data_IF_841139169445
#
_entry.id   IF_841139169445
#
_cell.length_a   1.000
_cell.length_b   1.000
_cell.length_c   1.000
_cell.angle_alpha   90.00
_cell.angle_beta   90.00
_cell.angle_gamma   90.00
#
_symmetry.space_group_name_H-M   'P 1'
#
loop_
_entity.id
_entity.type
_entity.pdbx_description
1 polymer ?
#
# COMPACT_ATOMS: atom_id res chain seq x y z
N UNK A 1 9.59 22.33 36.50
CA UNK A 1 8.95 23.23 35.23
C UNK A 1 8.83 22.36 34.49
N UNK A 2 7.39 22.25 34.42
CA UNK A 2 6.81 21.32 33.22
C UNK A 2 6.81 22.73 32.27
N UNK A 3 6.66 23.08 30.73
CA UNK A 3 6.30 23.68 29.53
C UNK A 3 5.41 23.04 28.85
N UNK A 4 4.01 22.88 29.19
CA UNK A 4 2.78 22.64 28.48
C UNK A 4 3.21 23.44 26.59
N UNK A 5 3.27 22.73 25.97
CA UNK A 5 3.05 23.29 24.38
C UNK A 5 1.62 22.77 24.32
N UNK A 6 1.16 23.96 23.53
CA UNK A 6 -0.52 24.02 23.29
C UNK A 6 -0.87 23.33 22.21
N UNK A 7 -1.77 22.88 22.53
CA UNK A 7 -2.54 21.93 21.12
C UNK A 7 -3.40 22.66 20.76
N UNK A 8 -2.98 23.44 19.20
CA UNK A 8 -3.88 24.32 18.76
C UNK A 8 -5.49 23.09 17.72
N UNK A 9 -6.01 23.47 18.18
CA UNK A 9 -7.32 22.62 17.99
C UNK A 9 -8.04 23.09 16.96
N UNK A 10 -8.27 22.40 15.92
CA UNK A 10 -8.49 22.58 14.35
C UNK A 10 -9.98 22.29 14.33
N UNK A 11 -10.74 23.71 14.22
CA UNK A 11 -12.49 23.39 14.36
C UNK A 11 -13.00 22.71 12.96
N UNK A 12 -13.96 22.23 13.32
CA UNK A 12 -14.66 21.23 12.38
C UNK A 12 -15.49 22.35 11.28
N UNK A 13 -14.77 22.48 10.51
CA UNK A 13 -15.86 23.11 9.12
C UNK A 13 -17.07 22.20 8.86
N UNK A 14 -17.87 22.84 8.74
CA UNK A 14 -19.12 22.42 8.27
C UNK A 14 -19.37 22.07 6.75
N UNK A 15 -19.43 20.96 6.46
CA UNK A 15 -19.88 20.51 4.84
C UNK A 15 -19.55 19.29 4.46
N UNK A 16 -20.55 18.62 4.08
CA UNK A 16 -20.36 17.04 3.27
C UNK A 16 -20.26 17.08 1.93
N UNK A 17 -18.43 17.63 2.01
CA UNK A 17 -17.42 16.88 0.61
C UNK A 17 -17.22 15.42 1.03
N UNK A 18 -17.52 14.52 0.66
CA UNK A 18 -16.77 12.92 0.90
C UNK A 18 -15.48 13.11 1.34
N UNK A 19 -14.59 12.97 2.35
CA UNK A 19 -13.77 13.24 3.14
C UNK A 19 -12.71 12.60 2.33
N UNK A 20 -12.36 13.08 1.09
CA UNK A 20 -10.89 12.73 -0.04
C UNK A 20 -9.91 12.66 1.09
N UNK A 21 -9.04 11.92 0.78
CA UNK A 21 -7.43 11.51 1.18
C UNK A 21 -6.38 12.31 0.62
N UNK A 22 -6.20 13.63 1.70
CA UNK A 22 -4.65 14.37 1.57
C UNK A 22 -3.52 13.57 0.87
N UNK A 23 -3.28 13.49 -0.50
CA UNK A 23 -2.08 12.80 -0.68
C UNK A 23 -0.88 13.48 0.03
N UNK A 24 -1.18 14.39 -0.02
CA UNK A 24 0.03 14.86 0.59
C UNK A 24 0.46 14.22 2.03
N UNK A 25 -0.32 13.70 2.43
CA UNK A 25 -0.27 13.12 4.13
C UNK A 25 1.07 12.24 3.61
N UNK A 26 1.42 11.49 2.81
CA UNK A 26 1.94 10.63 1.70
C UNK A 26 3.24 11.21 1.98
N UNK A 27 4.22 11.73 3.17
CA UNK A 27 5.57 12.48 2.61
C UNK A 27 6.26 12.15 4.54
N UNK A 28 7.43 11.26 4.50
CA UNK A 28 8.16 11.27 5.76
C UNK A 28 7.87 12.86 6.52
N UNK A 29 7.31 12.16 7.96
CA UNK A 29 7.26 13.27 8.59
C UNK A 29 6.30 13.19 9.53
N UNK A 30 4.63 12.96 8.27
CA UNK A 30 3.39 13.04 8.84
C UNK A 30 3.30 12.47 9.68
N UNK A 31 2.08 12.82 10.44
CA UNK A 31 1.36 11.58 11.43
C UNK A 31 0.70 10.41 10.43
N UNK A 32 0.62 10.43 9.51
CA UNK A 32 0.09 9.53 8.91
C UNK A 32 0.90 8.35 8.30
N UNK A 33 2.21 9.02 8.61
CA UNK A 33 2.99 7.56 8.17
C UNK A 33 3.86 7.44 8.89
N UNK A 34 3.74 8.28 10.72
CA UNK A 34 3.58 6.94 11.52
C UNK A 34 3.02 6.22 12.28
N UNK A 35 1.74 6.09 11.61
CA UNK A 35 0.56 5.33 12.28
C UNK A 35 1.00 4.29 10.92
N UNK A 36 1.03 4.63 9.56
CA UNK A 36 1.33 3.60 9.08
C UNK A 36 2.44 2.58 9.18
N UNK A 37 3.75 3.36 9.27
CA UNK A 37 4.65 2.69 10.00
C UNK A 37 4.42 1.61 11.05
N UNK A 38 3.87 1.95 12.39
CA UNK A 38 2.93 1.24 13.70
C UNK A 38 2.09 0.32 13.23
N UNK A 39 1.33 0.26 12.16
CA UNK A 39 0.72 -0.79 11.57
C UNK A 39 1.22 -1.78 10.74
N UNK A 40 2.64 -1.11 9.68
CA UNK A 40 2.56 -2.19 9.01
C UNK A 40 3.80 -3.29 9.73
N UNK A 41 4.61 -2.39 10.99
CA UNK A 41 4.91 -3.56 12.23
C UNK A 41 4.51 -4.38 12.93
N UNK A 42 2.90 -3.96 13.25
CA UNK A 42 2.22 -5.02 13.64
C UNK A 42 1.66 -5.84 12.57
N UNK A 43 1.21 -5.28 11.54
CA UNK A 43 1.18 -6.22 10.28
C UNK A 43 2.08 -7.40 10.06
N UNK A 44 3.60 -7.39 9.74
CA UNK A 44 4.15 -8.08 9.56
C UNK A 44 4.37 -8.81 10.97
N UNK A 45 4.40 -8.45 12.03
CA UNK A 45 4.52 -9.29 13.09
C UNK A 45 3.57 -10.54 13.37
N UNK A 46 2.33 -9.82 13.13
CA UNK A 46 1.06 -10.90 13.23
C UNK A 46 1.11 -11.93 11.98
N UNK A 47 1.55 -11.47 10.72
CA UNK A 47 1.81 -12.64 9.52
C UNK A 47 2.68 -13.46 10.33
N UNK A 48 3.67 -13.09 10.27
CA UNK A 48 4.75 -14.36 11.02
C UNK A 48 4.22 -15.30 11.50
N UNK A 49 3.70 -14.38 12.88
CA UNK A 49 2.96 -15.82 13.88
C UNK A 49 1.89 -16.49 13.25
N UNK A 50 0.66 -15.89 12.43
CA UNK A 50 -0.42 -16.52 12.08
C UNK A 50 -0.37 -17.87 10.63
N UNK A 51 0.65 -17.07 9.43
CA UNK A 51 0.85 -17.61 8.43
C UNK A 51 1.77 -18.46 7.84
N UNK A 52 1.27 -19.73 8.03
CA UNK A 52 2.37 -20.70 7.18
C UNK A 52 3.46 -20.88 6.33
N UNK A 53 2.97 -19.51 5.60
CA UNK A 53 3.50 -19.45 4.43
C UNK A 53 5.10 -18.05 4.85
N UNK A 54 4.76 -17.75 5.78
CA UNK A 54 6.17 -16.97 6.72
C UNK A 54 6.88 -17.44 7.28
N UNK A 55 6.76 -18.85 7.51
CA UNK A 55 7.81 -19.41 8.38
C UNK A 55 9.23 -19.51 8.29
N UNK A 56 9.20 -19.14 6.73
CA UNK A 56 10.71 -19.28 6.37
C UNK A 56 11.17 -18.01 5.40
N UNK A 57 10.49 -17.27 5.97
CA UNK A 57 10.76 -15.89 5.04
C UNK A 57 11.14 -14.90 6.23
N UNK A 58 12.44 -14.21 5.91
CA UNK A 58 13.14 -13.06 6.63
C UNK A 58 12.01 -12.22 5.92
N UNK A 59 11.69 -10.92 7.01
CA UNK A 59 11.25 -9.68 6.76
C UNK A 59 11.38 -8.24 7.25
N UNK A 60 12.42 -7.83 6.03
CA UNK A 60 12.93 -6.52 6.50
C UNK A 60 11.82 -5.36 6.00
N UNK A 61 11.57 -4.59 6.69
CA UNK A 61 11.02 -3.39 6.88
C UNK A 61 11.91 -2.09 7.04
N UNK A 62 11.67 -1.48 6.19
CA UNK A 62 12.95 0.11 6.08
C UNK A 62 11.94 1.25 5.65
N UNK A 63 11.29 1.72 6.95
CA UNK A 63 10.15 2.92 6.82
C UNK A 63 10.35 4.03 6.52
N UNK A 64 9.91 5.20 6.63
CA UNK A 64 9.57 6.61 6.36
C UNK A 64 11.10 7.23 7.08
N UNK A 65 11.33 6.53 8.28
CA UNK A 65 11.94 7.40 9.10
C UNK A 65 13.49 7.19 9.33
N UNK A 66 14.00 6.10 8.06
CA UNK A 66 14.58 5.69 7.59
C UNK A 66 15.42 6.55 5.90
N UNK A 67 15.92 7.54 6.38
CA UNK A 67 16.65 8.47 4.62
C UNK A 67 16.93 7.59 3.55
N UNK A 68 16.21 8.17 2.63
CA UNK A 68 16.39 7.75 1.23
C UNK A 68 15.13 7.50 0.26
N UNK A 69 15.49 7.10 -0.84
CA UNK A 69 14.18 6.87 -1.96
C UNK A 69 13.91 5.66 -1.98
N UNK A 70 12.80 4.78 -1.36
CA UNK A 70 12.51 3.61 -1.55
C UNK A 70 13.41 2.74 -2.15
N UNK A 71 13.15 3.11 -3.67
CA UNK A 71 13.71 2.08 -4.77
C UNK A 71 15.46 2.15 -4.55
N UNK A 72 16.00 3.09 -4.19
CA UNK A 72 17.25 3.20 -3.91
C UNK A 72 17.52 2.35 -2.69
N UNK A 73 16.69 2.57 -1.63
CA UNK A 73 17.32 1.36 -0.50
C UNK A 73 16.67 -0.01 -0.94
N UNK A 74 16.02 -0.33 -1.88
CA UNK A 74 16.32 -1.90 -2.29
C UNK A 74 17.58 -2.22 -3.08
N UNK A 75 17.85 -1.27 -3.85
CA UNK A 75 18.65 -1.67 -4.69
C UNK A 75 20.22 -1.69 -3.88
N UNK A 76 20.27 -0.69 -2.39
CA UNK A 76 21.46 -0.68 -1.61
C UNK A 76 21.39 -2.36 -1.16
N UNK A 77 20.08 -2.67 -0.59
CA UNK A 77 20.38 -3.73 -0.45
C UNK A 77 20.48 -4.97 -0.87
N UNK A 78 20.51 -4.91 -2.00
CA UNK A 78 20.62 -6.00 -2.82
C UNK A 78 22.69 -6.05 -3.46
N UNK A 79 22.61 -4.73 -3.43
CA UNK A 79 24.24 -4.24 -3.67
C UNK A 79 25.49 -4.99 -2.19
N UNK A 80 24.61 -4.67 -0.95
CA UNK A 80 25.05 -5.04 0.34
C UNK A 80 25.38 -6.79 0.14
N UNK A 81 23.97 -7.63 -0.13
CA UNK A 81 23.89 -8.91 -0.02
C UNK A 81 24.96 -9.34 -1.20
N UNK A 82 24.69 -9.01 -2.09
CA UNK A 82 25.73 -9.44 -3.01
C UNK A 82 27.68 -9.25 -2.16
N UNK A 83 27.97 -8.22 -2.00
CA UNK A 83 29.13 -8.21 -0.97
C UNK A 83 28.98 -9.18 0.06
N UNK A 84 28.18 -9.90 0.84
CA UNK A 84 28.07 -10.53 2.20
C UNK A 84 29.11 -11.89 1.41
N UNK A 85 29.91 -12.51 2.29
CA UNK A 85 30.15 -13.78 2.35
C UNK A 85 29.54 -14.88 2.30
N UNK A 86 29.00 -15.34 1.27
CA UNK A 86 28.44 -16.70 0.82
C UNK A 86 26.77 -16.33 0.17
N UNK A 87 27.03 -15.14 -0.42
CA UNK A 87 25.98 -14.81 -1.36
C UNK A 87 26.03 -15.62 -2.61
N UNK A 88 24.60 -16.07 -2.88
CA UNK A 88 25.10 -16.92 -4.15
C UNK A 88 24.31 -15.96 -5.02
N UNK A 89 25.24 -16.58 -6.08
CA UNK A 89 25.00 -15.61 -7.73
C UNK A 89 23.84 -15.73 -8.63
N UNK A 90 23.20 -16.75 -7.93
CA UNK A 90 21.86 -17.58 -8.73
C UNK A 90 20.87 -16.65 -7.89
N UNK A 91 20.68 -15.92 -7.23
CA UNK A 91 19.94 -15.72 -6.15
C UNK A 91 18.78 -14.97 -7.08
N UNK A 92 17.26 -15.43 -7.37
CA UNK A 92 16.52 -14.41 -7.88
C UNK A 92 15.57 -13.05 -7.35
N UNK A 93 16.06 -12.23 -7.74
CA UNK A 93 15.55 -10.90 -7.06
C UNK A 93 14.11 -10.49 -8.07
N UNK A 94 12.79 -10.18 -7.30
CA UNK A 94 12.04 -9.86 -8.00
C UNK A 94 11.25 -8.16 -7.48
N UNK A 95 11.03 -7.36 -8.16
CA UNK A 95 11.00 -6.15 -7.40
C UNK A 95 9.51 -5.87 -8.08
N UNK A 96 8.51 -5.25 -6.70
CA UNK A 96 7.67 -4.94 -7.30
C UNK A 96 7.61 -3.13 -7.42
N UNK A 97 7.14 -2.60 -8.22
CA UNK A 97 7.00 -1.17 -8.38
C UNK A 97 5.98 -0.42 -9.68
N UNK A 98 5.92 0.53 -9.75
CA UNK A 98 5.61 1.23 -10.90
C UNK A 98 6.59 2.08 -11.60
N UNK A 99 7.10 2.79 -11.21
CA UNK A 99 8.18 3.27 -11.46
C UNK A 99 9.06 2.82 -12.51
N UNK A 100 9.50 3.86 -13.60
CA UNK A 100 10.36 3.19 -14.61
C UNK A 100 12.09 3.04 -14.64
N UNK A 101 12.20 3.84 -13.54
CA UNK A 101 13.60 4.13 -12.94
C UNK A 101 14.18 2.59 -12.28
N UNK A 102 12.95 1.78 -12.15
CA UNK A 102 13.34 0.44 -11.74
C UNK A 102 13.95 -0.48 -12.94
N UNK A 103 13.54 -0.19 -14.12
CA UNK A 103 14.54 -0.71 -15.22
C UNK A 103 15.84 -0.75 -15.12
N UNK A 104 16.49 0.43 -14.88
CA UNK A 104 17.39 0.83 -15.03
C UNK A 104 18.52 0.61 -13.95
N UNK A 105 17.61 0.87 -13.09
CA UNK A 105 18.12 0.37 -11.53
C UNK A 105 18.13 -1.12 -11.34
N UNK A 106 17.57 -1.94 -11.86
CA UNK A 106 17.86 -3.07 -11.88
C UNK A 106 18.63 -3.56 -12.70
N UNK A 107 19.23 -3.22 -14.24
CA UNK A 107 20.49 -3.46 -14.74
C UNK A 107 21.68 -3.37 -13.81
N UNK A 108 21.59 -1.66 -12.79
CA UNK A 108 22.83 -1.66 -12.64
C UNK A 108 23.19 -2.00 -11.27
N UNK A 109 22.27 -3.11 -10.95
CA UNK A 109 22.72 -4.22 -10.01
C UNK A 109 23.73 -5.04 -10.16
N UNK A 110 23.94 -5.41 -11.83
CA UNK A 110 24.74 -6.65 -11.85
C UNK A 110 24.07 -7.99 -11.63
N UNK A 111 23.33 -8.14 -11.22
CA UNK A 111 22.73 -9.71 -10.78
C UNK A 111 21.93 -10.28 -12.11
N UNK A 112 22.36 -11.52 -11.90
CA UNK A 112 22.23 -12.36 -13.08
C UNK A 112 20.33 -12.16 -13.57
N UNK A 113 19.34 -12.57 -11.96
CA UNK A 113 18.03 -12.66 -12.01
C UNK A 113 17.54 -11.91 -11.38
N UNK A 114 17.01 -10.97 -12.45
CA UNK A 114 16.22 -9.97 -11.34
C UNK A 114 14.63 -9.16 -12.57
N UNK A 115 13.49 -9.64 -11.65
CA UNK A 115 12.38 -9.68 -12.25
C UNK A 115 11.67 -8.56 -11.74
N UNK A 116 10.67 -7.58 -12.84
CA UNK A 116 10.07 -6.40 -12.31
C UNK A 116 9.07 -6.72 -12.55
N UNK A 117 7.88 -6.97 -11.17
CA UNK A 117 6.66 -6.69 -11.50
C UNK A 117 5.67 -5.52 -11.33
N UNK A 118 4.84 -5.10 -12.73
CA UNK A 118 4.16 -4.09 -12.25
C UNK A 118 2.67 -4.03 -12.63
N UNK A 119 2.19 -3.74 -12.39
CA UNK A 119 0.40 -3.34 -12.72
C UNK A 119 0.43 -2.87 -13.92
N UNK A 120 -0.70 -3.46 -14.78
CA UNK A 120 -0.76 -2.79 -15.70
C UNK A 120 -1.65 -1.35 -15.81
N UNK A 121 -1.08 -0.39 -16.57
CA UNK A 121 -1.55 1.10 -16.74
C UNK A 121 -2.11 1.20 -18.20
N UNK A 122 -3.06 1.38 -18.38
CA UNK A 122 -3.69 2.12 -19.43
C UNK A 122 -2.90 3.25 -19.80
N UNK A 123 -2.86 3.39 -21.17
CA UNK A 123 -2.07 4.02 -22.21
C UNK A 123 -3.06 5.13 -22.85
N UNK A 124 -3.21 6.05 -23.22
CA UNK A 124 -3.14 7.18 -24.62
C UNK A 124 -5.37 7.07 -23.82
N UNK A 125 -6.23 7.24 -25.15
CA UNK A 125 -7.35 7.54 -24.28
C UNK A 125 -8.03 6.69 -23.54
N UNK A 126 -7.60 5.31 -23.18
CA UNK A 126 -8.00 4.30 -22.43
C UNK A 126 -7.60 4.78 -20.69
N UNK A 127 -6.32 5.56 -20.71
CA UNK A 127 -6.56 6.44 -19.17
C UNK A 127 -7.74 7.90 -19.04
N UNK A 128 -8.29 7.79 -19.68
CA UNK A 128 -9.33 8.96 -19.35
C UNK A 128 -11.01 8.02 -19.11
N UNK A 129 -10.64 6.58 -19.64
CA UNK A 129 -11.66 5.82 -19.17
C UNK A 129 -11.91 5.68 -17.60
N UNK A 130 -12.66 5.94 -16.71
CA UNK A 130 -13.05 5.76 -15.50
C UNK A 130 -13.71 4.63 -15.67
N UNK A 131 -12.95 3.85 -15.33
CA UNK A 131 -12.89 1.98 -14.91
C UNK A 131 -13.28 1.94 -13.52
N UNK A 132 -14.76 1.43 -13.26
CA UNK A 132 -14.88 1.11 -11.47
C UNK A 132 -14.19 -0.19 -11.51
N UNK A 133 -13.98 0.15 -10.21
CA UNK A 133 -12.36 -0.95 -9.52
C UNK A 133 -13.52 -1.69 -8.96
N UNK A 134 -14.80 -1.54 -8.24
CA UNK A 134 -15.35 -2.64 -7.67
C UNK A 134 -16.19 -3.04 -8.87
N UNK A 135 -16.93 -2.80 -9.99
CA UNK A 135 -17.97 -3.49 -10.90
C UNK A 135 -17.40 -3.48 -12.26
N UNK A 136 -15.90 -3.21 -12.41
CA UNK A 136 -14.90 -3.37 -13.88
C UNK A 136 -15.83 -2.68 -15.00
N UNK A 137 -16.89 -2.06 -14.72
CA UNK A 137 -18.00 -1.23 -15.70
C UNK A 137 -17.12 0.36 -16.08
N UNK A 138 -17.36 0.68 -17.11
CA UNK A 138 -16.46 1.99 -17.58
C UNK A 138 -17.81 3.46 -17.72
N UNK A 139 -16.98 4.45 -17.10
CA UNK A 139 -18.01 5.47 -16.96
C UNK A 139 -18.45 6.31 -15.29
N UNK A 140 -17.97 5.54 -14.53
CA UNK A 140 -18.24 6.11 -13.09
C UNK A 140 -16.71 5.29 -12.31
N UNK A 141 -16.59 6.29 -11.32
CA UNK A 141 -16.19 5.86 -10.36
C UNK A 141 -16.25 4.48 -8.89
N UNK A 142 -15.55 4.23 -7.87
CA UNK A 142 -16.42 3.35 -7.21
C UNK A 142 -17.82 4.18 -6.29
N UNK A 143 -17.35 5.30 -6.04
CA UNK A 143 -18.52 6.11 -5.70
C UNK A 143 -19.78 6.23 -6.02
N UNK A 144 -19.78 6.20 -7.41
CA UNK A 144 -21.43 5.86 -8.15
C UNK A 144 -21.12 4.26 -8.77
N UNK A 145 -20.66 4.04 -8.22
CA UNK A 145 -21.33 2.48 -8.74
C UNK A 145 -22.44 2.23 -8.15
N UNK A 146 -23.44 1.58 -8.96
CA UNK A 146 -24.73 1.13 -9.23
C UNK A 146 -24.55 -0.42 -7.99
N UNK A 147 -23.55 -1.18 -8.21
CA UNK A 147 -23.18 -2.26 -7.59
C UNK A 147 -22.96 -2.16 -6.04
N UNK A 148 -21.71 -1.33 -5.67
CA UNK A 148 -21.63 -0.80 -4.15
C UNK A 148 -22.59 -0.33 -3.45
N UNK A 149 -23.64 0.58 -4.44
CA UNK A 149 -24.46 1.56 -3.54
C UNK A 149 -26.04 0.63 -3.48
N UNK A 150 -26.10 -0.62 -4.11
CA UNK A 150 -27.23 -1.98 -3.68
C UNK A 150 -26.54 -2.49 -2.65
N UNK A 151 -25.15 -2.78 -2.79
CA UNK A 151 -24.60 -3.22 -1.63
C UNK A 151 -24.70 -2.44 -0.34
N UNK A 152 -24.23 -1.33 -0.19
CA UNK A 152 -24.91 -0.12 0.90
C UNK A 152 -26.18 0.30 0.99
N UNK A 153 -27.13 0.33 0.51
CA UNK A 153 -28.68 0.47 0.55
C UNK A 153 -29.04 -0.14 1.71
N UNK A 154 -29.64 0.35 2.29
CA UNK A 154 -30.45 -0.15 4.02
C UNK A 154 -31.47 -0.54 3.25
N UNK A 155 -31.61 -1.83 2.98
CA UNK A 155 -32.64 -2.55 2.81
C UNK A 155 -32.25 -3.86 2.40
N UNK A 156 -31.95 -5.22 3.53
CA UNK A 156 -33.10 -6.01 4.15
C UNK A 156 -32.37 -6.24 5.37
N UNK A 157 -32.36 -5.74 6.55
CA UNK A 157 -31.99 -6.66 8.13
C UNK A 157 -33.04 -6.82 8.73
N UNK A 158 -34.66 -6.88 7.80
CA UNK A 158 -36.35 -7.06 8.12
C UNK A 158 -36.62 -8.59 8.08
N UNK A 159 -35.52 -9.18 6.77
CA UNK A 159 -36.20 -10.60 6.24
C UNK A 159 -35.36 -11.64 6.98
N UNK A 160 -34.25 -11.66 7.44
CA UNK A 160 -33.72 -12.51 8.55
C UNK A 160 -33.83 -12.53 9.99
N UNK A 161 -35.15 -12.41 10.38
CA UNK A 161 -35.48 -12.24 11.65
C UNK A 161 -36.72 -13.36 11.50
N UNK A 162 -37.26 -13.82 10.59
CA UNK A 162 -38.53 -14.67 11.05
C UNK A 162 -38.73 -16.09 10.24
N UNK A 163 -37.67 -16.68 10.40
CA UNK A 163 -37.64 -18.49 9.93
C UNK A 163 -36.74 -18.44 10.96
N UNK A 164 -37.06 -18.92 12.08
CA UNK A 164 -36.35 -20.29 13.15
C UNK A 164 -37.37 -20.00 14.56
N UNK A 165 -38.42 -20.78 14.56
CA UNK A 165 -39.28 -21.03 15.39
C UNK A 165 -40.79 -21.75 14.96
N UNK A 166 -40.31 -23.37 14.76
CA UNK A 166 -41.51 -24.05 15.09
C UNK A 166 -41.30 -25.53 14.49
#
# INVERSE_FOLDING_TARGET
EAAAAAAEAAEPGSGGAACSFDHNAITPGSAFMADLRHSLRYYCASRAASSPAWRRLEVVLSDSAVAGEGEHKIMDFIRQQRRQPGYAPDTSHCIYGLDADLVMLSLATHELRVHLLREWVPVGAERFRVRCDACGRDGHTRDGCPVVRAAEAPGDAAQRAGRGGA
#
